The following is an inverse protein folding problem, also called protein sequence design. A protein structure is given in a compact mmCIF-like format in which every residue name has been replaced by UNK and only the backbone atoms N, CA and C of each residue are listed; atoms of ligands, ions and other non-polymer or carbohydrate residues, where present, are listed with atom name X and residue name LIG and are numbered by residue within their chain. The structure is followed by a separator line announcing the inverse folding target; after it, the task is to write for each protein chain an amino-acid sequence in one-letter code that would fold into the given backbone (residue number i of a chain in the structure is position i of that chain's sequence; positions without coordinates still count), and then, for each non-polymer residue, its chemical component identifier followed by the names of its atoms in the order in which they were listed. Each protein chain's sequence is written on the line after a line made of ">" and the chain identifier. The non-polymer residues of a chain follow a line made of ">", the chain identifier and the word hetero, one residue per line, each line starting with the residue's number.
data_IF_574862362432
#
_entry.id   IF_574862362432
#
_cell.length_a   1.000
_cell.length_b   1.000
_cell.length_c   1.000
_cell.angle_alpha   90.00
_cell.angle_beta   90.00
_cell.angle_gamma   90.00
#
_symmetry.space_group_name_H-M   'P 1'
#
loop_
_entity.id
_entity.type
_entity.pdbx_description
1 polymer ?
#
# COMPACT_ATOMS: atom_id res chain seq x y z
N UNK A 1 6.99 -9.36 -4.47
CA UNK A 1 6.18 -8.12 -3.75
C UNK A 1 7.04 -7.35 -3.05
N UNK A 2 6.94 -6.27 -2.82
CA UNK A 2 7.66 -4.82 -2.76
C UNK A 2 6.12 -3.94 -1.62
N UNK A 3 6.33 -4.21 -0.40
CA UNK A 3 5.88 -3.79 0.53
C UNK A 3 6.09 -2.48 0.86
N UNK A 4 5.55 -1.75 0.64
CA UNK A 4 5.32 0.08 0.92
C UNK A 4 4.99 0.51 2.44
N UNK A 5 4.44 -0.19 3.08
CA UNK A 5 3.74 0.04 4.20
C UNK A 5 2.79 1.48 4.56
N UNK A 6 3.29 2.67 4.08
CA UNK A 6 2.60 3.84 3.78
C UNK A 6 2.98 4.94 2.66
N UNK A 7 2.66 5.68 2.41
CA UNK A 7 2.65 6.51 1.85
C UNK A 7 3.79 7.70 2.17
N UNK A 8 3.66 7.54 3.04
CA UNK A 8 4.27 9.49 4.13
C UNK A 8 5.19 9.10 4.63
N UNK A 9 6.44 9.65 4.01
CA UNK A 9 7.90 9.48 4.89
C UNK A 9 7.78 9.58 6.43
N UNK A 10 6.99 9.88 7.16
CA UNK A 10 6.93 10.65 8.37
C UNK A 10 6.49 9.42 9.13
N UNK A 11 5.72 8.91 8.65
CA UNK A 11 4.68 7.32 8.94
C UNK A 11 6.07 6.31 8.98
N UNK A 12 6.51 6.52 7.79
CA UNK A 12 7.57 5.49 7.33
C UNK A 12 8.24 5.28 8.82
N UNK A 13 8.83 7.05 8.65
CA UNK A 13 10.23 7.24 9.91
C UNK A 13 9.57 6.45 11.14
N UNK A 14 8.47 6.74 11.72
CA UNK A 14 7.46 6.42 13.13
C UNK A 14 7.74 4.58 13.10
N UNK A 15 7.53 4.37 11.78
CA UNK A 15 7.64 2.84 11.77
C UNK A 15 8.87 2.13 12.23
N UNK A 16 9.71 3.09 11.49
CA UNK A 16 11.46 2.14 11.59
C UNK A 16 11.86 1.74 10.87
N UNK A 17 10.86 3.15 9.38
CA UNK A 17 11.80 2.04 8.20
C UNK A 17 12.65 2.99 7.28
N UNK A 18 13.86 2.28 7.26
CA UNK A 18 14.42 3.36 6.38
C UNK A 18 14.93 3.63 5.39
N UNK A 19 13.68 3.42 4.73
CA UNK A 19 13.75 3.86 3.58
C UNK A 19 12.43 5.29 3.27
N UNK A 20 12.85 6.20 1.97
CA UNK A 20 11.83 7.15 1.67
C UNK A 20 11.37 6.87 0.45
N UNK A 21 9.90 7.00 0.22
CA UNK A 21 9.10 7.11 -0.79
C UNK A 21 9.59 7.37 -2.18
N UNK A 22 10.58 8.80 -2.18
CA UNK A 22 11.58 8.79 -3.39
C UNK A 22 12.54 7.15 -3.41
N UNK A 23 12.77 6.65 -2.68
CA UNK A 23 14.05 5.68 -3.03
C UNK A 23 13.02 4.41 -3.22
N UNK A 24 12.14 4.63 -2.99
CA UNK A 24 10.90 3.19 -3.46
C UNK A 24 10.34 3.28 -4.52
N UNK A 25 10.32 4.87 -4.74
CA UNK A 25 9.93 4.83 -6.40
C UNK A 25 10.96 4.49 -7.48
N UNK A 26 12.47 4.89 -7.23
CA UNK A 26 13.19 4.38 -8.20
C UNK A 26 13.30 2.92 -7.95
N UNK A 27 13.65 2.16 -6.74
CA UNK A 27 13.34 0.89 -7.04
C UNK A 27 12.33 0.26 -7.67
N UNK A 28 11.23 0.52 -7.65
CA UNK A 28 9.68 0.25 -8.09
C UNK A 28 9.92 0.19 -9.86
N UNK A 29 10.28 1.83 -9.92
CA UNK A 29 10.68 1.79 -11.68
C UNK A 29 12.03 1.07 -12.13
N UNK A 30 12.61 0.79 -11.26
CA UNK A 30 13.76 0.00 -11.82
C UNK A 30 13.36 -1.56 -12.36
N UNK A 31 12.55 -2.02 -11.27
CA UNK A 31 12.19 -3.30 -11.25
C UNK A 31 11.11 -3.38 -12.72
N UNK A 32 10.25 -2.35 -13.18
CA UNK A 32 9.20 -2.01 -13.94
C UNK A 32 9.87 -2.24 -15.23
N UNK A 33 10.92 -1.39 -15.44
CA UNK A 33 11.69 -1.27 -16.42
C UNK A 33 13.01 -2.61 -16.90
N UNK A 34 13.33 -3.34 -15.90
CA UNK A 34 14.20 -4.28 -16.18
C UNK A 34 13.05 -6.04 -16.03
N UNK A 35 12.23 -5.64 -15.83
CA UNK A 35 11.37 -6.98 -15.87
C UNK A 35 10.05 -6.62 -16.50
N UNK A 36 10.16 -7.43 -17.58
CA UNK A 36 8.62 -6.92 -18.55
C UNK A 36 7.50 -8.10 -17.84
N UNK A 37 6.39 -7.63 -17.81
CA UNK A 37 5.15 -7.83 -17.45
C UNK A 37 5.39 -8.91 -15.82
N UNK A 38 6.34 -7.64 -15.16
CA UNK A 38 6.14 -8.09 -14.05
C UNK A 38 5.33 -7.67 -12.87
N UNK A 39 4.30 -8.49 -12.20
CA UNK A 39 3.68 -8.34 -11.07
C UNK A 39 3.70 -7.95 -10.08
N UNK A 40 3.47 -6.71 -9.55
CA UNK A 40 4.03 -6.19 -7.79
C UNK A 40 2.56 -6.09 -7.27
N UNK A 41 3.19 -6.69 -5.48
CA UNK A 41 2.26 -6.76 -4.77
C UNK A 41 2.95 -5.49 -3.68
N UNK A 42 1.98 -5.60 -3.06
CA UNK A 42 2.42 -4.57 -1.70
C UNK A 42 1.89 -4.76 -0.16
N UNK A 43 1.95 -4.32 0.83
CA UNK A 43 1.24 -4.10 2.03
C UNK A 43 1.30 -2.94 2.64
N UNK A 44 0.08 -2.26 2.78
CA UNK A 44 -0.22 -1.16 3.41
C UNK A 44 -1.00 -1.41 5.04
N UNK A 45 -0.37 -0.50 5.56
CA UNK A 45 -0.94 -0.29 6.61
C UNK A 45 -1.70 0.98 7.17
N UNK A 46 -2.98 1.05 7.53
CA UNK A 46 -3.78 2.83 7.74
C UNK A 46 -3.91 2.97 9.22
N UNK A 47 -4.50 3.94 9.72
CA UNK A 47 -4.48 3.87 10.92
C UNK A 47 -3.26 3.66 11.83
N UNK A 48 -2.23 3.78 11.46
CA UNK A 48 -0.74 4.14 12.20
C UNK A 48 -0.75 5.38 13.20
N UNK A 49 -0.43 5.33 14.60
CA UNK A 49 -0.67 6.45 15.27
C UNK A 49 -0.14 7.55 14.64
N UNK A 50 -1.24 8.79 14.94
CA UNK A 50 -1.13 9.90 14.51
C UNK A 50 -0.52 10.49 12.92
N UNK A 51 -1.44 9.47 12.11
CA UNK A 51 -1.78 9.54 10.57
C UNK A 51 -2.50 10.72 10.65
N UNK A 52 -1.90 11.10 9.63
CA UNK A 52 -3.04 12.75 9.50
C UNK A 52 -3.78 12.21 8.13
N UNK A 53 -4.89 12.95 7.92
CA UNK A 53 -5.53 12.84 6.53
C UNK A 53 -4.07 13.35 5.06
N UNK A 54 -3.56 14.14 5.37
CA UNK A 54 -2.14 14.41 4.48
C UNK A 54 -1.47 13.02 4.08
N UNK A 55 -1.26 12.88 4.94
CA UNK A 55 -0.39 11.07 4.96
C UNK A 55 -1.05 10.28 4.81
N UNK A 56 -2.07 10.17 5.03
CA UNK A 56 -3.45 9.14 4.21
C UNK A 56 -3.30 9.81 2.86
N UNK A 57 -3.32 10.75 2.03
CA UNK A 57 -3.50 11.02 0.82
C UNK A 57 -2.04 11.01 0.11
N UNK A 58 -1.34 10.81 0.60
CA UNK A 58 0.13 10.38 0.16
C UNK A 58 0.37 8.95 0.16
N UNK A 59 -0.56 7.77 0.78
CA UNK A 59 -0.72 6.76 0.68
C UNK A 59 -1.30 6.17 -0.66
N UNK A 60 -2.60 7.26 -0.41
CA UNK A 60 -3.53 6.99 -1.90
C UNK A 60 -2.31 7.17 -3.19
N UNK A 61 -1.61 8.32 -3.08
CA UNK A 61 -0.85 8.88 -4.32
C UNK A 61 0.56 7.89 -4.85
N UNK A 62 1.30 7.22 -3.15
CA UNK A 62 1.88 6.13 -3.78
C UNK A 62 1.02 4.91 -4.64
N UNK A 63 -0.27 4.78 -4.27
CA UNK A 63 -0.99 3.44 -5.09
C UNK A 63 -0.91 4.46 -6.70
N UNK A 64 -1.93 5.19 -6.14
CA UNK A 64 -1.94 5.88 -7.80
C UNK A 64 -0.67 6.21 -8.68
N UNK A 65 0.69 5.89 -8.34
CA UNK A 65 1.17 5.86 -8.77
C UNK A 65 2.08 4.58 -9.47
N UNK A 66 2.03 3.73 -8.41
CA UNK A 66 2.52 2.10 -8.66
C UNK A 66 1.21 1.43 -9.43
N UNK A 67 0.54 1.54 -9.24
CA UNK A 67 -0.77 0.70 -9.44
C UNK A 67 -0.63 -0.69 -10.05
N UNK A 68 -0.18 -0.75 -8.02
CA UNK A 68 -0.21 -2.38 -8.24
C UNK A 68 -1.29 -3.50 -8.65
N UNK A 69 -0.76 -4.71 -8.71
CA UNK A 69 -1.21 -5.86 -9.01
C UNK A 69 -2.51 -6.41 -8.24
N UNK A 70 -1.82 -6.28 -6.89
CA UNK A 70 -2.57 -6.59 -5.69
C UNK A 70 -2.12 -5.98 -4.75
N UNK A 71 -2.85 -5.53 -3.07
CA UNK A 71 -2.03 -5.03 -2.25
C UNK A 71 -3.18 -5.92 -1.04
N UNK A 72 -2.11 -5.85 -0.17
CA UNK A 72 -3.06 -6.68 1.42
C UNK A 72 -2.90 -5.06 1.94
N UNK A 73 -3.84 -4.95 2.59
CA UNK A 73 -4.43 -3.93 3.58
C UNK A 73 -5.02 -3.87 5.06
N UNK A 74 -4.17 -3.15 5.81
CA UNK A 74 -4.13 -3.43 7.58
C UNK A 74 -4.37 -1.79 8.07
N UNK A 75 -5.78 -2.44 9.06
CA UNK A 75 -5.76 -1.67 10.16
C UNK A 75 -4.80 -1.80 11.06
N UNK A 76 -3.62 -0.64 11.31
CA UNK A 76 -2.46 -0.82 12.39
C UNK A 76 -3.31 -1.49 13.83
N UNK A 77 -2.65 -2.35 14.57
CA UNK A 77 -3.20 -2.43 16.09
C UNK A 77 -1.53 -2.64 16.66
N UNK A 78 -1.93 -1.93 17.70
CA UNK A 78 -0.78 -1.63 18.45
C UNK A 78 -0.14 -3.35 19.39
N UNK A 79 1.06 -3.41 19.35
CA UNK A 79 1.25 -4.78 20.28
C UNK A 79 2.20 -4.12 21.40
N UNK A 80 1.39 -5.06 22.93
CA UNK A 80 2.27 -4.58 23.75
C UNK A 80 4.18 -5.10 23.64
N UNK A 81 5.01 -4.04 24.35
CA UNK A 81 6.03 -4.20 23.85
C UNK A 81 7.28 -3.23 22.57
N UNK A 82 6.11 -3.00 21.41
CA UNK A 82 6.94 -2.01 20.90
C UNK A 82 6.44 -0.49 20.85
N UNK A 83 7.95 0.21 20.38
CA UNK A 83 7.48 1.73 20.35
C UNK A 83 6.16 1.92 20.42
N UNK A 84 5.47 1.17 19.06
CA UNK A 84 3.73 1.95 18.68
C UNK A 84 2.78 1.77 19.49
N UNK A 85 3.13 1.10 20.25
CA UNK A 85 1.89 0.74 21.33
C UNK A 85 2.51 1.93 22.42
N UNK A 86 3.45 2.75 22.77
CA UNK A 86 3.54 3.22 23.62
C UNK A 86 3.29 5.16 22.90
N UNK A 87 2.92 5.16 21.98
CA UNK A 87 2.59 6.16 21.01
C UNK A 87 1.18 6.47 21.16
N UNK A 88 0.41 7.56 21.59
CA UNK A 88 -1.01 8.20 21.46
C UNK A 88 -1.40 7.66 20.63
N UNK A 89 -2.79 6.87 20.82
CA UNK A 89 -3.45 6.95 19.38
C UNK A 89 -4.31 8.03 19.06
N UNK A 90 -4.50 8.95 18.44
CA UNK A 90 -5.61 9.87 18.50
C UNK A 90 -6.42 9.88 16.99
N UNK A 91 -6.55 8.98 16.48
CA UNK A 91 -7.78 8.63 15.37
C UNK A 91 -8.54 7.26 15.54
N UNK A 92 -10.04 8.01 15.45
CA UNK A 92 -10.90 6.96 15.96
C UNK A 92 -11.22 5.50 15.21
N UNK A 93 -11.37 4.84 15.83
CA UNK A 93 -11.43 3.51 14.94
C UNK A 93 -12.23 3.89 13.44
N UNK A 94 -13.63 4.36 13.48
CA UNK A 94 -14.22 4.91 12.52
C UNK A 94 -13.78 5.53 11.23
N UNK A 95 -12.77 6.19 11.23
CA UNK A 95 -11.74 6.94 10.33
C UNK A 95 -10.72 6.37 10.18
N UNK A 96 -10.00 4.94 10.51
CA UNK A 96 -9.16 3.98 10.10
C UNK A 96 -9.81 3.09 9.32
N UNK A 97 -11.18 2.76 9.53
CA UNK A 97 -12.01 1.95 8.96
C UNK A 97 -12.60 2.75 7.65
N UNK A 98 -12.63 3.34 8.01
CA UNK A 98 -13.34 4.99 6.34
C UNK A 98 -11.85 4.72 5.43
N UNK A 99 -10.78 4.85 6.03
CA UNK A 99 -9.40 4.86 5.22
C UNK A 99 -9.23 3.62 5.09
N UNK A 100 -9.24 2.45 5.24
CA UNK A 100 -9.01 1.27 4.81
C UNK A 100 -10.14 1.09 3.86
N UNK A 101 -11.55 1.06 3.85
CA UNK A 101 -12.61 1.17 3.15
C UNK A 101 -12.08 2.17 1.63
N UNK A 102 -11.49 2.78 1.80
CA UNK A 102 -11.04 3.82 0.66
C UNK A 102 -9.94 3.27 -0.15
N UNK A 103 -9.02 2.96 0.45
CA UNK A 103 -7.92 2.65 0.15
C UNK A 103 -8.13 0.72 -0.63
N UNK A 104 -8.99 0.09 -0.42
CA UNK A 104 -9.33 -0.77 -0.49
C UNK A 104 -10.10 -1.02 -2.05
N UNK A 105 -11.07 0.24 -1.77
CA UNK A 105 -11.80 0.55 -3.24
C UNK A 105 -10.59 1.00 -4.36
N UNK A 106 -9.50 1.56 -4.10
CA UNK A 106 -8.59 1.75 -4.84
C UNK A 106 -7.67 0.92 -5.25
N UNK A 107 -7.47 0.15 -4.56
CA UNK A 107 -6.13 -1.60 -4.83
C UNK A 107 -7.26 -2.53 -5.36
N UNK A 108 -8.67 -2.01 -5.40
CA UNK A 108 -9.51 -3.09 -6.28
C UNK A 108 -9.47 -2.71 -7.70
N UNK A 109 -9.77 -1.51 -7.59
CA UNK A 109 -9.56 -0.84 -9.17
C UNK A 109 -8.11 -1.25 -10.06
N UNK A 110 -7.24 -0.78 -9.48
CA UNK A 110 -6.18 -1.42 -10.03
C UNK A 110 -6.20 -3.41 -10.42
N UNK A 111 -6.46 -3.62 -9.55
CA UNK A 111 -6.11 -5.16 -9.20
C UNK A 111 -6.83 -5.39 -10.67
N UNK A 112 -8.24 -4.77 -10.70
CA UNK A 112 -9.22 -5.06 -12.05
C UNK A 112 -8.64 -5.21 -13.31
N UNK A 113 -7.84 -3.85 -13.27
CA UNK A 113 -7.29 -3.09 -14.26
C UNK A 113 -6.24 -4.03 -14.85
N UNK A 114 -5.59 -4.77 -13.98
CA UNK A 114 -4.52 -5.84 -13.95
C UNK A 114 -4.99 -7.07 -14.63
N UNK A 115 -5.88 -7.69 -13.84
CA UNK A 115 -6.45 -8.69 -14.54
C UNK A 115 -7.19 -8.87 -15.33
N UNK A 116 -8.04 -7.70 -16.03
CA UNK A 116 -8.15 -7.54 -17.49
C UNK A 116 -7.44 -7.57 -18.54
N UNK A 117 -6.46 -7.03 -18.13
CA UNK A 117 -4.84 -6.98 -19.00
C UNK A 117 -5.00 -8.40 -19.31
N UNK A 118 -4.63 -9.27 -18.05
CA UNK A 118 -3.96 -10.37 -18.34
C UNK A 118 -5.45 -11.42 -19.30
N UNK A 119 -6.45 -10.80 -19.11
CA UNK A 119 -7.53 -11.80 -19.82
C UNK A 119 -7.31 -11.62 -21.39
N UNK A 120 -7.13 -10.37 -21.62
CA UNK A 120 -7.11 -9.81 -22.92
C UNK A 120 -5.77 -10.68 -24.26
N UNK A 121 -4.72 -10.62 -23.15
CA UNK A 121 -4.10 -11.01 -23.56
C UNK A 121 -3.99 -13.05 -23.87
N UNK A 122 -4.02 -13.56 -22.48
CA UNK A 122 -3.91 -14.95 -22.29
C UNK A 122 -5.75 -15.54 -21.96
N UNK A 123 -6.42 -15.78 -23.30
CA UNK A 123 -7.22 -16.63 -22.62
C UNK A 123 -7.53 -17.32 -21.87
N UNK A 124 -6.96 -18.17 -21.54
CA UNK A 124 -7.16 -19.04 -20.80
C UNK A 124 -6.48 -18.80 -19.21
N UNK A 125 -6.44 -19.08 -18.79
CA UNK A 125 -6.28 -18.67 -17.70
C UNK A 125 -7.14 -18.92 -16.84
N UNK A 126 -7.35 -19.14 -16.99
CA UNK A 126 -7.56 -18.89 -16.33
C UNK A 126 -7.96 -19.36 -14.68
N UNK A 127 -7.71 -19.62 -15.41
CA UNK A 127 -7.82 -19.67 -14.38
C UNK A 127 -7.95 -19.63 -13.59
N UNK A 128 -7.96 -19.85 -13.33
CA UNK A 128 -8.32 -20.41 -12.75
C UNK A 128 -8.17 -20.00 -11.61
N UNK A 129 -8.08 -19.88 -10.99
CA UNK A 129 -7.94 -19.36 -9.60
C UNK A 129 -8.73 -19.48 -9.58
#
# INVERSE_FOLDING_TARGET
>A
HLPIQSGSDEILKKMNRKYTIDEYKKLFDEIKSKVKNVSITTDIIVGFPNESDEDFQKTLDIVNYCKYDGAYTFIFSPRDGTPAAKMVDTIPIEIKERRLYKLNELVNKYSLESNEKLVGNVENCADSR
#
